data_IF_810741343217
#
_entry.id   IF_810741343217
#
_cell.length_a   1.000
_cell.length_b   1.000
_cell.length_c   1.000
_cell.angle_alpha   90.00
_cell.angle_beta   90.00
_cell.angle_gamma   90.00
#
_symmetry.space_group_name_H-M   'P 1'
#
loop_
_entity.id
_entity.type
_entity.pdbx_description
1 polymer ?
#
# COMPACT_ATOMS: atom_id res chain seq x y z
N UNK A 1 -25.52 -15.71 27.08
CA UNK A 1 -24.80 -14.64 27.50
C UNK A 1 -23.30 -14.57 27.44
N UNK A 2 -22.27 -15.68 27.59
CA UNK A 2 -21.01 -15.80 27.02
C UNK A 2 -20.59 -15.51 25.84
N UNK A 3 -21.31 -16.30 24.84
CA UNK A 3 -21.63 -16.00 23.16
C UNK A 3 -21.61 -14.54 23.12
N UNK A 4 -22.56 -13.76 23.63
CA UNK A 4 -22.96 -12.60 23.77
C UNK A 4 -21.88 -11.53 23.85
N UNK A 5 -21.28 -11.82 24.99
CA UNK A 5 -19.99 -11.05 25.70
C UNK A 5 -18.89 -10.99 24.71
N UNK A 6 -19.08 -12.13 24.04
CA UNK A 6 -17.60 -12.24 23.22
C UNK A 6 -17.93 -11.85 21.93
N UNK A 7 -19.18 -12.08 20.96
CA UNK A 7 -19.37 -11.06 19.87
C UNK A 7 -19.14 -9.82 20.12
N UNK A 8 -19.30 -8.69 21.51
CA UNK A 8 -19.42 -7.39 21.78
C UNK A 8 -18.03 -6.84 21.40
N UNK A 9 -17.32 -7.87 22.16
CA UNK A 9 -15.57 -7.35 22.17
C UNK A 9 -15.39 -7.16 20.97
N UNK A 10 -15.49 -8.44 20.47
CA UNK A 10 -14.53 -8.64 18.79
C UNK A 10 -15.45 -7.31 18.03
N UNK A 11 -16.66 -6.98 18.00
CA UNK A 11 -17.10 -5.85 17.19
C UNK A 11 -16.15 -4.40 17.67
N UNK A 12 -16.40 -4.75 18.99
CA UNK A 12 -15.38 -3.14 19.31
C UNK A 12 -14.17 -3.33 19.44
N UNK A 13 -13.60 -4.60 19.34
CA UNK A 13 -11.90 -4.36 18.71
C UNK A 13 -11.66 -4.09 17.39
N UNK A 14 -12.98 -4.91 16.53
CA UNK A 14 -12.84 -4.60 15.16
C UNK A 14 -12.81 -2.14 15.05
N UNK A 15 -13.92 -1.78 16.13
CA UNK A 15 -14.22 -0.47 15.62
C UNK A 15 -12.75 0.32 15.97
N UNK A 16 -12.06 -0.11 17.14
CA UNK A 16 -10.34 0.64 17.50
C UNK A 16 -9.58 0.41 16.15
N UNK A 17 -9.98 -0.34 15.14
CA UNK A 17 -8.67 -0.43 14.12
C UNK A 17 -9.19 0.32 12.87
N UNK A 18 -10.27 0.89 12.67
CA UNK A 18 -10.76 2.23 12.11
C UNK A 18 -10.43 3.77 12.52
N UNK A 19 -9.79 3.59 13.85
CA UNK A 19 -9.72 5.06 14.55
C UNK A 19 -8.24 5.82 13.46
N UNK A 20 -7.47 4.76 13.05
CA UNK A 20 -6.41 5.40 12.24
C UNK A 20 -6.19 6.20 11.25
N UNK A 21 -7.34 6.45 10.82
CA UNK A 21 -7.39 7.43 9.53
C UNK A 21 -8.12 8.81 9.82
N UNK A 22 -6.89 9.37 10.06
CA UNK A 22 -6.91 10.91 10.66
C UNK A 22 -7.01 11.72 9.27
N UNK A 23 -8.48 12.26 8.95
CA UNK A 23 -8.37 13.53 7.52
C UNK A 23 -7.21 14.61 8.39
N UNK A 24 -5.97 14.84 7.73
CA UNK A 24 -4.84 16.21 7.67
C UNK A 24 -4.94 16.72 6.90
N UNK A 25 -5.05 18.10 7.27
CA UNK A 25 -4.41 18.90 6.00
C UNK A 25 -3.29 18.93 5.03
N UNK A 26 -3.08 19.05 3.99
CA UNK A 26 -1.81 18.93 3.18
C UNK A 26 -0.42 19.32 3.37
N UNK A 27 -0.69 20.19 4.61
CA UNK A 27 0.74 20.69 5.03
C UNK A 27 0.97 20.18 6.44
N UNK A 28 -0.09 19.55 7.11
CA UNK A 28 0.01 19.31 8.42
C UNK A 28 1.37 17.85 8.27
N UNK A 29 1.01 17.38 6.68
CA UNK A 29 2.16 15.85 6.33
C UNK A 29 3.48 16.37 5.66
N UNK A 30 3.47 17.48 6.08
CA UNK A 30 5.05 17.97 5.55
C UNK A 30 6.08 16.70 5.99
N UNK A 31 6.40 16.66 7.21
CA UNK A 31 7.71 15.53 7.63
C UNK A 31 7.97 14.18 6.73
N UNK A 32 6.03 14.14 6.35
CA UNK A 32 6.83 12.96 5.67
C UNK A 32 6.36 13.08 3.67
N UNK A 33 6.22 14.38 3.80
CA UNK A 33 6.62 14.92 2.10
C UNK A 33 8.17 15.22 1.92
N UNK A 34 8.74 14.69 2.71
CA UNK A 34 10.32 15.23 2.62
C UNK A 34 10.77 14.45 1.19
N UNK A 35 11.93 14.92 0.34
CA UNK A 35 12.70 14.54 -0.70
C UNK A 35 12.92 12.45 -0.11
N UNK A 36 13.57 12.62 0.75
CA UNK A 36 14.12 11.38 1.26
C UNK A 36 12.99 10.24 1.62
N UNK A 37 11.84 10.65 1.69
CA UNK A 37 10.13 9.62 2.25
C UNK A 37 9.35 9.60 0.75
N UNK A 38 9.62 10.21 -0.30
CA UNK A 38 9.17 9.85 -1.48
C UNK A 38 9.81 8.50 -2.39
N UNK A 39 8.42 7.95 -2.61
CA UNK A 39 8.67 6.62 -3.27
C UNK A 39 9.41 6.90 -4.53
N UNK A 40 9.08 7.56 -5.29
CA UNK A 40 9.45 7.87 -6.68
C UNK A 40 10.95 8.56 -6.96
N UNK A 41 11.58 8.72 -5.52
CA UNK A 41 13.22 9.53 -5.45
C UNK A 41 13.79 9.32 -6.47
N UNK A 42 13.99 7.74 -6.71
CA UNK A 42 15.37 7.01 -7.26
C UNK A 42 14.72 5.86 -8.28
N UNK A 43 14.32 6.75 -9.37
CA UNK A 43 13.57 6.25 -10.67
C UNK A 43 14.52 5.37 -11.47
N UNK A 44 16.29 4.97 -11.14
CA UNK A 44 16.80 3.59 -11.58
C UNK A 44 16.32 2.32 -10.52
N UNK A 45 16.60 2.89 -9.24
CA UNK A 45 15.80 1.69 -7.59
C UNK A 45 14.35 1.10 -8.16
N UNK A 46 13.57 2.02 -8.76
CA UNK A 46 12.21 1.68 -8.70
C UNK A 46 12.56 1.05 -10.23
N UNK A 47 12.77 1.20 -10.82
CA UNK A 47 13.10 0.66 -12.70
C UNK A 47 14.02 -0.88 -12.19
N UNK A 48 14.82 -0.55 -11.26
CA UNK A 48 15.30 -2.04 -10.65
C UNK A 48 14.34 -3.00 -9.92
N UNK A 49 13.91 -2.53 -9.38
CA UNK A 49 13.09 -3.10 -8.09
C UNK A 49 11.65 -3.82 -8.84
N UNK A 50 11.27 -3.24 -9.38
CA UNK A 50 9.82 -3.65 -10.86
C UNK A 50 10.98 -4.36 -11.73
N UNK A 51 12.14 -4.57 -12.42
CA UNK A 51 12.52 -5.78 -13.18
C UNK A 51 12.64 -7.03 -12.44
N UNK A 52 13.02 -6.99 -10.99
CA UNK A 52 13.11 -8.18 -10.14
C UNK A 52 11.95 -8.53 -9.58
N UNK A 53 10.87 -7.54 -9.54
CA UNK A 53 9.62 -8.24 -9.25
C UNK A 53 9.01 -9.05 -10.72
N UNK A 54 8.99 -8.23 -11.63
CA UNK A 54 8.52 -9.01 -12.79
C UNK A 54 8.84 -10.31 -13.31
N UNK A 55 9.99 -10.18 -12.74
CA UNK A 55 11.03 -11.63 -13.06
C UNK A 55 10.95 -12.94 -11.80
N UNK A 56 10.75 -12.34 -10.51
CA UNK A 56 10.76 -13.24 -9.85
C UNK A 56 9.20 -13.37 -8.83
N UNK A 57 8.37 -12.13 -8.59
CA UNK A 57 7.02 -12.37 -7.80
C UNK A 57 5.99 -12.34 -9.10
N UNK A 58 5.86 -11.84 -9.95
CA UNK A 58 4.74 -11.47 -11.33
C UNK A 58 4.96 -11.71 -12.73
N UNK A 59 4.30 -13.07 -12.57
CA UNK A 59 4.54 -13.65 -13.87
C UNK A 59 2.85 -12.85 -14.83
N UNK A 60 2.22 -12.28 -14.33
CA UNK A 60 1.00 -11.58 -14.74
C UNK A 60 1.33 -10.40 -14.46
N UNK A 61 0.98 -9.18 -15.25
CA UNK A 61 1.09 -7.73 -15.71
C UNK A 61 1.85 -6.87 -15.03
N UNK A 62 2.71 -6.16 -15.38
CA UNK A 62 3.61 -5.29 -15.61
C UNK A 62 3.28 -3.73 -15.15
N UNK A 63 3.80 -2.78 -14.19
CA UNK A 63 3.97 -1.18 -13.48
C UNK A 63 3.64 -0.78 -14.31
N UNK A 64 2.50 -0.58 -15.35
CA UNK A 64 2.49 0.57 -16.89
C UNK A 64 2.37 -0.13 -17.96
N UNK A 65 1.55 0.36 -18.97
CA UNK A 65 1.48 -0.27 -19.72
C UNK A 65 2.77 -0.43 -21.36
N UNK A 66 3.65 -0.87 -21.14
CA UNK A 66 4.99 -0.64 -22.30
C UNK A 66 5.17 -2.14 -22.95
N UNK A 67 4.62 -2.07 -23.74
CA UNK A 67 5.01 -3.41 -25.04
C UNK A 67 5.69 -4.01 -24.78
N UNK A 68 5.54 -5.70 -24.57
CA UNK A 68 6.59 -6.92 -24.10
C UNK A 68 5.94 -7.87 -23.85
N UNK A 69 4.99 -8.19 -22.94
CA UNK A 69 4.33 -9.31 -22.01
C UNK A 69 2.71 -9.50 -22.91
N UNK A 70 2.56 -10.69 -22.80
CA UNK A 70 1.21 -11.50 -23.32
C UNK A 70 -0.06 -11.08 -22.94
N UNK A 71 -0.15 -9.68 -22.45
CA UNK A 71 -1.24 -8.62 -22.99
C UNK A 71 -2.29 -9.17 -22.41
N UNK A 72 -2.78 -9.76 -20.78
CA UNK A 72 -3.96 -9.92 -20.29
C UNK A 72 -3.76 -8.81 -19.48
N UNK A 73 -5.12 -7.77 -19.81
CA UNK A 73 -5.96 -7.31 -18.58
C UNK A 73 -6.94 -8.10 -19.00
#
# INVERSE_FOLDING_TARGET
>A
MKSVLLFSVALAGLALNLAGCANVKPWQRGTLADYTMRSDRDPLGDGFSDHIYFTREAASGGRGVGGGGCGCN
#
